data_IF_159187890411
#
_entry.id   IF_159187890411
#
_cell.length_a   1.000
_cell.length_b   1.000
_cell.length_c   1.000
_cell.angle_alpha   90.00
_cell.angle_beta   90.00
_cell.angle_gamma   90.00
#
_symmetry.space_group_name_H-M   'P 1'
#
loop_
_entity.id
_entity.type
_entity.pdbx_description
1 polymer ?
#
# COMPACT_ATOMS: atom_id res chain seq x y z
N UNK A 1 17.54 21.16 -6.86
CA UNK A 1 16.97 19.43 -7.00
C UNK A 1 15.56 19.29 -6.57
N UNK A 2 14.76 18.28 -7.14
CA UNK A 2 13.78 17.70 -6.69
C UNK A 2 13.81 17.42 -5.66
N UNK A 3 12.05 17.86 -4.90
CA UNK A 3 12.65 17.46 -3.69
C UNK A 3 12.83 15.76 -2.97
N UNK A 4 12.69 15.59 -2.37
CA UNK A 4 12.91 13.91 -1.46
C UNK A 4 11.31 13.92 -1.49
N UNK A 5 11.09 12.63 -1.30
CA UNK A 5 9.87 11.90 -0.82
C UNK A 5 9.67 10.50 -0.57
N UNK A 6 8.94 10.49 0.41
CA UNK A 6 9.03 9.08 1.19
C UNK A 6 7.76 8.84 2.20
N UNK A 7 7.94 7.57 1.86
CA UNK A 7 6.70 7.08 3.30
C UNK A 7 7.03 7.12 4.71
N UNK A 8 6.46 7.89 5.24
CA UNK A 8 6.73 7.80 6.67
C UNK A 8 6.10 6.34 7.15
N UNK A 9 4.78 6.35 7.46
CA UNK A 9 4.04 5.54 8.15
C UNK A 9 2.71 5.40 7.02
N UNK A 10 2.12 4.42 7.15
CA UNK A 10 1.29 4.63 6.79
C UNK A 10 -0.33 4.23 7.72
N UNK A 11 -1.40 4.69 8.05
CA UNK A 11 -2.45 4.46 8.85
C UNK A 11 -3.20 3.63 8.18
N UNK A 12 -3.28 2.34 9.09
CA UNK A 12 -4.46 1.62 8.98
C UNK A 12 -6.19 1.70 10.44
N UNK A 13 -7.01 2.03 9.92
CA UNK A 13 -7.79 1.95 10.86
C UNK A 13 -8.85 0.68 10.66
N UNK A 14 -9.01 0.25 12.09
CA UNK A 14 -10.07 -0.91 12.38
C UNK A 14 -11.29 -0.86 13.41
N UNK A 15 -12.61 -1.31 12.64
CA UNK A 15 -13.63 -0.98 13.61
C UNK A 15 -14.02 -2.08 14.49
N UNK A 16 -13.61 -3.21 14.69
CA UNK A 16 -13.58 -3.86 15.95
C UNK A 16 -12.10 -4.28 16.68
N UNK A 17 -12.47 -5.00 17.45
CA UNK A 17 -11.54 -5.57 18.62
C UNK A 17 -10.92 -6.96 17.66
N UNK A 18 -12.26 -8.04 16.89
CA UNK A 18 -11.69 -8.75 16.09
C UNK A 18 -10.95 -8.52 14.86
N UNK A 19 -11.24 -7.44 14.01
CA UNK A 19 -10.67 -7.10 13.04
C UNK A 19 -9.06 -6.60 13.67
N UNK A 20 -9.18 -5.67 14.58
CA UNK A 20 -8.04 -5.34 15.17
C UNK A 20 -6.54 -6.30 15.24
N UNK A 21 -7.22 -7.17 15.63
CA UNK A 21 -6.29 -8.79 16.26
C UNK A 21 -6.03 -9.34 15.32
N UNK A 22 -6.99 -9.47 13.66
CA UNK A 22 -6.70 -9.89 13.01
C UNK A 22 -5.46 -8.99 12.29
N UNK A 23 -5.19 -7.75 11.68
CA UNK A 23 -4.33 -6.90 11.35
C UNK A 23 -3.20 -7.02 12.40
N UNK A 24 -3.70 -6.88 13.70
CA UNK A 24 -2.48 -6.92 14.37
C UNK A 24 -1.31 -8.74 14.02
N UNK A 25 -2.09 -9.60 14.28
CA UNK A 25 -1.65 -11.32 13.48
C UNK A 25 -0.93 -11.14 12.19
N UNK A 26 -1.42 -10.75 11.40
CA UNK A 26 -1.14 -10.29 9.78
C UNK A 26 0.53 -9.61 9.78
N UNK A 27 0.46 -8.08 10.46
CA UNK A 27 1.37 -7.60 10.43
C UNK A 27 2.42 -8.03 11.55
N UNK A 28 2.57 -8.83 12.01
CA UNK A 28 3.85 -9.84 13.05
C UNK A 28 3.95 -11.28 12.08
N UNK A 29 3.08 -11.50 11.09
CA UNK A 29 3.54 -12.57 10.12
C UNK A 29 4.47 -11.82 8.98
N UNK A 30 3.85 -10.82 8.80
CA UNK A 30 4.22 -10.07 7.45
C UNK A 30 5.76 -9.08 8.28
N UNK A 31 6.24 -9.30 9.55
CA UNK A 31 7.74 -8.92 9.78
C UNK A 31 7.57 -7.63 10.63
N UNK A 32 6.63 -7.11 10.42
CA UNK A 32 6.36 -5.88 11.26
C UNK A 32 6.48 -6.34 13.00
N UNK A 33 6.89 -5.65 14.00
CA UNK A 33 6.87 -5.19 15.22
C UNK A 33 6.33 -4.26 15.86
N UNK A 34 5.52 -4.72 16.96
CA UNK A 34 5.02 -3.81 18.04
C UNK A 34 6.37 -2.48 18.36
N UNK A 35 6.22 -1.62 17.92
CA UNK A 35 7.64 -0.45 18.37
C UNK A 35 7.05 0.53 19.06
N UNK A 36 5.60 0.78 19.13
CA UNK A 36 5.39 1.84 20.68
C UNK A 36 3.69 1.82 20.23
N UNK A 37 2.89 2.54 21.67
CA UNK A 37 2.16 3.17 21.69
C UNK A 37 1.89 4.84 21.78
N UNK A 38 0.69 5.09 21.14
CA UNK A 38 0.85 6.13 20.67
C UNK A 38 0.74 6.80 22.43
N UNK A 39 0.98 7.80 23.00
CA UNK A 39 0.48 8.31 24.55
C UNK A 39 -0.36 8.84 24.73
N UNK A 40 -1.11 9.46 24.15
CA UNK A 40 -3.08 10.21 24.14
C UNK A 40 -3.65 9.33 23.32
N UNK A 41 -3.56 8.71 22.57
CA UNK A 41 -4.61 8.22 21.15
C UNK A 41 -4.67 6.62 21.16
N UNK A 42 -5.50 6.13 20.60
CA UNK A 42 -5.96 4.45 20.56
C UNK A 42 -4.91 4.27 19.72
N UNK A 43 -3.72 4.31 19.08
CA UNK A 43 -3.04 4.01 18.01
C UNK A 43 -1.82 3.06 18.62
N UNK A 44 -1.19 2.03 17.87
CA UNK A 44 -0.11 1.04 17.84
C UNK A 44 0.59 1.64 16.86
N UNK A 45 2.10 1.75 17.12
CA UNK A 45 2.90 1.73 15.92
C UNK A 45 3.58 0.77 16.00
N UNK A 46 3.81 -0.35 14.36
CA UNK A 46 4.58 -1.28 13.90
C UNK A 46 5.30 -0.94 13.23
N UNK A 47 6.20 -1.37 12.95
CA UNK A 47 7.68 -1.67 12.32
C UNK A 47 8.19 -2.74 12.23
N UNK A 48 8.86 -2.79 10.65
CA UNK A 48 9.80 -4.00 10.22
C UNK A 48 10.81 -3.35 9.92
N UNK A 49 11.83 -3.59 8.94
CA UNK A 49 13.15 -3.18 8.31
C UNK A 49 13.45 -1.62 8.42
N UNK A 50 12.43 -1.25 7.39
CA UNK A 50 12.61 0.38 6.91
C UNK A 50 11.05 0.92 6.87
N UNK A 51 10.26 -0.03 7.40
CA UNK A 51 8.63 1.10 7.12
C UNK A 51 7.76 0.97 8.10
N UNK A 52 6.91 1.91 8.46
CA UNK A 52 5.99 2.10 9.90
C UNK A 52 4.77 1.35 9.27
N UNK A 53 3.77 1.46 10.20
CA UNK A 53 2.55 0.99 9.80
C UNK A 53 1.55 1.56 11.08
N UNK A 54 1.14 2.90 11.43
CA UNK A 54 0.19 3.35 12.45
C UNK A 54 -1.35 2.06 12.46
N UNK A 55 -1.74 1.58 12.91
CA UNK A 55 -2.73 1.16 13.64
C UNK A 55 -3.74 1.58 14.50
N UNK A 56 -4.80 2.68 13.70
CA UNK A 56 -5.43 3.17 15.07
C UNK A 56 -6.77 2.44 14.91
N UNK A 57 -6.81 2.44 16.21
CA UNK A 57 -8.57 2.07 16.55
C UNK A 57 -9.24 3.24 17.91
N UNK A 58 -8.80 4.61 17.26
CA UNK A 58 -9.56 5.41 18.14
C UNK A 58 -11.03 5.23 18.29
N UNK A 59 -11.89 5.32 19.19
CA UNK A 59 -13.29 4.86 19.05
C UNK A 59 -14.02 6.45 18.92
N UNK A 60 -15.34 6.65 18.30
CA UNK A 60 -15.59 7.97 18.53
C UNK A 60 -16.06 8.57 19.76
N UNK A 61 -15.84 9.86 19.32
CA UNK A 61 -15.73 10.66 20.54
C UNK A 61 -14.43 10.47 21.65
N UNK A 62 -13.81 9.90 21.24
CA UNK A 62 -12.49 10.66 21.93
C UNK A 62 -12.03 11.80 20.95
N UNK A 63 -10.85 12.93 21.41
CA UNK A 63 -10.17 13.41 21.15
C UNK A 63 -11.03 14.50 19.76
N UNK A 64 -12.22 14.53 19.40
CA UNK A 64 -12.94 14.88 18.31
C UNK A 64 -12.37 14.39 16.86
N UNK A 65 -11.57 13.31 16.90
CA UNK A 65 -10.72 12.57 15.90
C UNK A 65 -12.02 12.18 14.49
N UNK A 66 -11.51 12.37 13.38
CA UNK A 66 -12.29 11.86 12.52
C UNK A 66 -12.91 10.43 12.10
N UNK A 67 -11.52 9.64 12.56
CA UNK A 67 -10.93 8.37 12.46
C UNK A 67 -12.30 7.18 13.08
N UNK A 68 -13.18 7.23 14.08
CA UNK A 68 -13.98 6.63 14.46
C UNK A 68 -15.14 6.69 13.48
N UNK A 69 -15.59 7.72 13.11
CA UNK A 69 -16.63 8.01 12.12
C UNK A 69 -16.59 7.26 10.84
N UNK A 70 -15.34 7.71 10.48
CA UNK A 70 -14.66 7.21 9.21
C UNK A 70 -14.50 5.99 8.88
N UNK A 71 -14.01 5.07 10.16
CA UNK A 71 -14.23 3.26 10.19
C UNK A 71 -15.65 2.84 10.36
N UNK A 72 -16.55 3.88 10.58
CA UNK A 72 -17.72 3.21 10.51
C UNK A 72 -18.08 3.06 9.05
N UNK A 73 -18.17 3.98 8.56
CA UNK A 73 -18.61 4.62 6.84
C UNK A 73 -17.60 2.92 5.84
N UNK A 74 -16.62 3.17 5.98
CA UNK A 74 -15.81 2.62 5.05
C UNK A 74 -14.60 0.32 5.87
N UNK A 75 -15.37 0.68 7.21
CA UNK A 75 -14.81 -0.56 7.74
C UNK A 75 -13.53 -0.47 8.08
N UNK A 76 -12.73 -1.63 7.56
CA UNK A 76 -11.79 -1.54 8.27
C UNK A 76 -10.81 -0.89 6.50
N UNK A 77 -9.81 -0.41 6.62
CA UNK A 77 -9.10 0.53 5.60
C UNK A 77 -7.71 1.03 5.87
N UNK A 78 -7.07 1.69 4.69
CA UNK A 78 -6.39 2.63 5.16
C UNK A 78 -7.11 4.30 5.35
N UNK A 79 -7.00 4.75 6.40
CA UNK A 79 -7.39 6.10 7.02
C UNK A 79 -6.14 7.08 6.59
N UNK A 80 -5.19 6.45 6.48
CA UNK A 80 -3.90 7.91 6.80
C UNK A 80 -2.47 7.32 5.67
N UNK A 81 -1.63 8.48 4.75
CA UNK A 81 -0.80 8.04 4.58
C UNK A 81 0.56 9.57 5.01
N UNK A 82 1.33 9.33 5.57
CA UNK A 82 2.74 9.97 5.89
C UNK A 82 3.32 10.08 4.89
N UNK A 83 3.60 11.25 4.41
CA UNK A 83 4.86 11.86 3.16
C UNK A 83 5.96 12.68 4.31
N UNK A 84 7.10 11.72 4.03
CA UNK A 84 8.13 12.70 4.22
C UNK A 84 8.92 13.90 3.40
N UNK A 85 9.17 14.92 3.20
CA UNK A 85 9.74 15.55 2.35
C UNK A 85 10.82 16.60 3.34
N UNK A 86 11.63 17.08 2.21
CA UNK A 86 12.69 18.04 3.09
C UNK A 86 11.86 19.37 2.70
N UNK A 87 11.11 19.78 1.70
CA UNK A 87 10.39 20.86 0.96
C UNK A 87 8.88 20.97 1.09
N UNK A 88 8.60 21.06 2.49
CA UNK A 88 7.26 21.18 3.72
C UNK A 88 6.21 21.91 2.89
N UNK A 89 6.61 23.20 2.98
CA UNK A 89 5.67 24.55 2.53
C UNK A 89 5.67 24.48 0.66
N UNK A 90 6.70 24.06 0.33
CA UNK A 90 6.59 23.90 -1.55
C UNK A 90 5.68 22.70 -1.50
N UNK A 91 5.27 21.74 -1.60
CA UNK A 91 4.36 20.62 -1.21
C UNK A 91 3.09 20.66 -0.92
N UNK A 92 2.72 21.43 0.04
CA UNK A 92 1.85 22.04 0.75
C UNK A 92 0.96 23.09 -0.37
N UNK A 93 1.62 24.02 -1.05
CA UNK A 93 1.26 25.09 -1.78
C UNK A 93 1.16 24.10 -3.13
N UNK A 94 1.98 22.83 -3.28
CA UNK A 94 1.69 22.60 -4.71
C UNK A 94 0.45 21.61 -4.95
N UNK A 95 -0.21 21.04 -3.78
CA UNK A 95 -1.19 20.17 -3.55
C UNK A 95 -2.48 21.15 -3.22
N UNK A 96 -2.31 22.32 -2.60
CA UNK A 96 -3.23 23.54 -2.65
C UNK A 96 -3.85 23.51 -4.23
N UNK A 97 -3.06 24.14 -4.82
CA UNK A 97 -2.88 24.70 -5.88
C UNK A 97 -3.59 23.47 -7.27
N UNK A 98 -3.55 22.49 -6.98
CA UNK A 98 -3.78 21.09 -7.84
C UNK A 98 -5.54 20.96 -6.93
N UNK A 99 -6.00 21.67 -6.55
CA UNK A 99 -6.91 21.65 -5.37
C UNK A 99 -7.18 20.45 -4.26
N UNK A 100 -6.25 20.11 -3.79
CA UNK A 100 -6.03 19.36 -2.46
C UNK A 100 -6.86 20.31 -1.35
N UNK A 101 -7.63 19.25 -0.56
CA UNK A 101 -8.35 19.77 0.34
C UNK A 101 -7.50 20.08 1.61
N UNK A 102 -7.49 21.28 2.16
CA UNK A 102 -6.44 21.01 3.71
C UNK A 102 -7.67 20.40 4.64
N UNK A 103 -6.77 19.20 5.37
CA UNK A 103 -8.01 18.73 6.65
C UNK A 103 -7.69 19.69 7.49
N UNK A 104 -8.32 20.46 7.92
CA UNK A 104 -8.98 21.36 8.91
C UNK A 104 -9.29 20.96 10.72
N UNK A 105 -9.48 20.03 10.99
CA UNK A 105 -9.29 19.33 12.08
C UNK A 105 -8.44 18.39 12.95
N UNK A 106 -8.97 17.64 14.25
CA UNK A 106 -7.08 17.46 14.83
C UNK A 106 -7.35 15.80 14.21
N UNK A 107 -5.72 15.69 14.43
CA UNK A 107 -5.74 14.30 13.52
C UNK A 107 -4.89 13.72 14.97
N UNK A 108 -4.69 12.62 15.89
CA UNK A 108 -3.96 11.84 16.62
C UNK A 108 -2.59 12.41 16.61
N UNK A 109 -1.79 12.10 15.39
CA UNK A 109 -0.49 13.08 15.04
C UNK A 109 -0.73 14.67 15.03
N UNK A 110 -1.50 15.16 14.94
CA UNK A 110 -1.38 16.65 14.98
C UNK A 110 -0.39 17.37 13.52
N UNK A 111 -0.09 16.51 12.36
CA UNK A 111 0.13 16.41 11.57
C UNK A 111 -0.84 17.77 10.34
N UNK A 112 -0.30 18.41 9.36
CA UNK A 112 -0.25 18.78 8.42
C UNK A 112 -1.05 17.73 7.65
N UNK A 113 -2.64 18.31 6.86
CA UNK A 113 -3.16 17.11 6.20
C UNK A 113 -3.85 17.14 4.83
N UNK A 114 -3.84 16.85 3.53
CA UNK A 114 -5.06 16.87 2.81
C UNK A 114 -6.01 15.85 2.87
N UNK A 115 -6.87 15.84 2.39
CA UNK A 115 -8.23 15.13 1.81
C UNK A 115 -7.58 14.55 0.57
N UNK A 116 -7.26 12.83 0.41
CA UNK A 116 -6.17 12.62 -0.47
C UNK A 116 -6.92 11.15 -0.63
N UNK A 117 -6.40 10.55 -2.00
CA UNK A 117 -6.59 9.36 -2.27
C UNK A 117 -7.55 8.41 -2.02
N UNK A 118 -9.08 9.39 -2.20
CA UNK A 118 -10.54 8.82 -1.49
C UNK A 118 -10.49 9.88 -0.63
N UNK A 119 -10.96 9.28 0.76
CA UNK A 119 -11.20 9.92 1.72
C UNK A 119 -9.87 9.99 2.99
N UNK A 120 -9.36 9.18 2.49
CA UNK A 120 -7.35 9.24 3.25
C UNK A 120 -6.98 10.32 3.81
N UNK A 121 -6.78 10.31 4.45
CA UNK A 121 -5.54 11.77 5.27
C UNK A 121 -3.81 11.74 4.44
N UNK A 122 -3.64 12.85 3.72
CA UNK A 122 -2.28 12.93 3.36
C UNK A 122 -1.79 14.01 4.69
N UNK A 123 -0.91 13.08 5.76
CA UNK A 123 -0.08 13.55 6.49
C UNK A 123 1.38 14.12 5.51
N UNK A 124 1.53 15.67 5.94
CA UNK A 124 2.93 15.79 5.40
C UNK A 124 3.98 16.18 6.64
N UNK A 125 5.15 15.49 6.33
CA UNK A 125 6.15 15.71 7.48
C UNK A 125 7.69 16.30 6.87
N UNK A 126 8.35 16.77 7.74
CA UNK A 126 9.53 17.16 7.18
C UNK A 126 9.97 15.72 8.03
N UNK A 127 10.93 15.53 6.97
CA UNK A 127 12.47 14.19 6.81
C UNK A 127 12.98 14.42 8.08
N UNK A 128 13.43 15.85 8.66
CA UNK A 128 14.48 16.01 9.60
C UNK A 128 13.78 16.42 10.73
N UNK A 129 12.52 16.18 10.66
CA UNK A 129 11.60 16.02 12.21
C UNK A 129 11.16 14.41 12.39
N UNK A 130 11.31 13.68 11.40
CA UNK A 130 10.85 12.17 11.65
C UNK A 130 11.34 11.59 13.47
N UNK A 131 11.83 11.71 13.97
CA UNK A 131 12.80 11.22 15.06
C UNK A 131 11.91 12.21 16.56
N UNK A 132 11.56 13.66 16.27
CA UNK A 132 11.19 13.79 16.89
C UNK A 132 9.79 13.92 17.61
N UNK A 133 9.34 13.44 15.81
CA UNK A 133 7.36 13.41 16.17
C UNK A 133 7.49 11.42 16.59
N UNK A 134 8.51 10.53 16.11
CA UNK A 134 8.51 8.96 16.94
C UNK A 134 8.31 9.62 18.58
N UNK A 135 9.42 10.33 19.09
CA UNK A 135 9.90 10.31 20.56
C UNK A 135 8.80 11.24 20.73
N UNK A 136 7.90 12.65 20.47
CA UNK A 136 6.78 13.20 20.79
C UNK A 136 5.80 12.23 21.00
N UNK A 137 5.27 11.24 19.93
CA UNK A 137 3.85 11.08 19.78
C UNK A 137 3.76 9.27 20.51
N UNK A 138 4.93 8.94 20.56
CA UNK A 138 4.97 7.65 20.69
C UNK A 138 5.68 7.07 22.27
N UNK A 139 5.49 6.24 22.59
CA UNK A 139 6.63 5.37 23.84
C UNK A 139 6.95 4.58 23.19
N UNK A 140 8.24 4.81 23.29
CA UNK A 140 8.81 3.51 22.09
C UNK A 140 9.46 2.56 23.32
N UNK A 141 8.67 1.29 22.60
CA UNK A 141 9.22 -0.03 23.73
C UNK A 141 10.10 -0.75 22.92
N UNK A 142 11.56 -0.67 23.41
CA UNK A 142 13.09 -1.09 23.43
C UNK A 142 12.43 -2.46 23.52
N UNK A 143 12.54 -3.83 22.21
CA UNK A 143 12.17 -4.55 22.19
C UNK A 143 12.49 -5.90 23.25
N UNK A 144 11.98 -6.81 23.19
CA UNK A 144 11.72 -8.10 23.40
C UNK A 144 11.40 -8.45 22.25
N UNK A 145 12.36 -9.60 20.89
CA UNK A 145 12.13 -10.24 19.66
C UNK A 145 10.37 -11.18 20.10
N UNK A 146 9.55 -9.89 19.56
CA UNK A 146 8.32 -11.04 19.11
C UNK A 146 8.72 -12.00 18.03
N UNK A 147 8.61 -13.28 18.75
CA UNK A 147 9.31 -14.60 17.70
C UNK A 147 8.20 -14.79 16.42
N UNK A 148 7.14 -14.47 16.34
CA UNK A 148 6.00 -15.07 15.19
C UNK A 148 6.88 -14.04 13.43
N UNK A 149 7.88 -13.82 13.57
CA UNK A 149 8.90 -13.19 12.00
C UNK A 149 8.65 -14.49 11.16
N UNK A 150 8.04 -14.78 10.17
CA UNK A 150 7.59 -15.69 9.52
C UNK A 150 8.18 -15.14 8.12
N UNK A 151 7.77 -14.16 7.44
CA UNK A 151 8.38 -13.15 6.62
C UNK A 151 9.50 -12.05 6.98
N UNK A 152 10.44 -11.96 6.31
CA UNK A 152 11.22 -11.00 6.16
C UNK A 152 11.16 -9.77 5.21
N UNK A 153 9.62 -9.23 5.28
CA UNK A 153 9.62 -8.04 4.47
C UNK A 153 10.06 -6.83 4.86
N UNK A 154 10.43 -5.95 3.87
CA UNK A 154 12.05 -5.55 4.01
C UNK A 154 11.46 -3.70 3.99
N UNK A 155 10.37 -3.64 2.93
CA UNK A 155 9.92 -2.09 3.00
C UNK A 155 8.65 -2.66 1.73
N UNK A 156 8.04 -1.01 1.88
CA UNK A 156 7.15 -1.03 1.06
C UNK A 156 7.38 -0.73 -0.52
N UNK A 157 6.40 -1.78 -1.09
CA UNK A 157 6.74 -1.87 -2.36
C UNK A 157 6.11 -0.52 -3.19
N UNK A 158 5.05 -1.02 -3.21
CA UNK A 158 3.62 0.46 -4.11
C UNK A 158 2.77 0.17 -3.27
N UNK A 159 2.07 1.28 -3.32
CA UNK A 159 0.44 1.18 -2.61
C UNK A 159 -0.62 1.06 -3.88
N UNK A 160 -1.77 0.28 -3.95
CA UNK A 160 -2.55 0.53 -4.82
C UNK A 160 -3.59 1.25 -4.39
N UNK A 161 -4.29 1.83 -5.47
CA UNK A 161 -5.61 2.88 -5.30
C UNK A 161 -6.49 2.61 -6.22
N UNK A 162 -7.66 2.12 -5.39
CA UNK A 162 -8.80 2.17 -6.40
C UNK A 162 -9.70 3.35 -6.61
N UNK A 163 -10.15 3.56 -7.80
CA UNK A 163 -10.74 4.88 -7.69
C UNK A 163 -11.98 4.76 -8.85
N UNK A 164 -12.95 5.35 -8.37
CA UNK A 164 -13.95 5.66 -9.57
C UNK A 164 -13.67 6.33 -10.94
N UNK A 165 -13.58 5.87 -11.94
CA UNK A 165 -13.31 7.20 -13.18
C UNK A 165 -13.88 8.20 -13.07
N UNK A 166 -15.05 8.67 -12.47
CA UNK A 166 -15.25 10.11 -12.04
C UNK A 166 -14.08 10.72 -11.48
N UNK A 167 -13.19 10.18 -10.75
CA UNK A 167 -11.86 10.74 -9.94
C UNK A 167 -11.23 10.61 -10.62
N UNK A 168 -10.71 9.84 -11.66
CA UNK A 168 -9.49 9.82 -12.53
C UNK A 168 -8.36 11.04 -12.22
N UNK A 169 -9.41 11.96 -13.13
CA UNK A 169 -8.37 13.66 -13.37
C UNK A 169 -7.68 14.31 -12.50
N UNK A 170 -8.91 14.57 -11.10
CA UNK A 170 -8.84 14.74 -9.58
C UNK A 170 -7.76 14.31 -9.10
N UNK A 171 -7.58 12.63 -9.33
CA UNK A 171 -6.57 11.87 -8.55
C UNK A 171 -5.32 12.06 -9.32
N UNK A 172 -4.77 11.88 -10.30
CA UNK A 172 -3.81 12.11 -11.24
C UNK A 172 -3.38 13.24 -11.20
N UNK A 173 -3.76 14.21 -10.74
CA UNK A 173 -3.76 16.10 -11.12
C UNK A 173 -2.75 16.18 -9.47
N UNK A 174 -3.91 15.36 -8.66
CA UNK A 174 -2.96 15.34 -6.94
C UNK A 174 -1.32 14.99 -7.38
N UNK A 175 -1.38 13.66 -7.55
CA UNK A 175 -0.45 12.65 -7.73
C UNK A 175 0.44 13.07 -8.26
N UNK A 176 0.40 13.38 -9.75
CA UNK A 176 1.49 14.35 -10.55
C UNK A 176 2.13 15.93 -10.69
N UNK A 177 0.83 16.79 -10.18
CA UNK A 177 1.49 18.01 -10.75
C UNK A 177 1.41 18.77 -8.84
N UNK A 178 0.62 17.93 -8.24
CA UNK A 178 0.35 18.00 -6.59
C UNK A 178 1.40 17.46 -5.92
N UNK A 179 1.98 16.36 -6.03
CA UNK A 179 3.16 15.59 -5.36
C UNK A 179 4.44 15.64 -6.25
N UNK A 180 4.07 16.13 -7.51
CA UNK A 180 5.45 16.24 -8.07
C UNK A 180 5.85 14.43 -9.07
N UNK A 181 4.85 13.58 -8.87
CA UNK A 181 5.27 11.86 -9.21
C UNK A 181 4.73 12.62 -10.73
N UNK A 182 5.95 10.99 -11.24
CA UNK A 182 6.15 10.77 -12.86
C UNK A 182 5.46 10.00 -13.07
N UNK A 183 4.26 10.38 -14.16
CA UNK A 183 3.65 9.00 -14.71
C UNK A 183 4.73 7.74 -15.55
N UNK A 184 4.99 6.74 -15.30
CA UNK A 184 5.92 5.69 -15.59
C UNK A 184 5.55 4.92 -16.36
N UNK A 185 4.24 4.45 -16.82
CA UNK A 185 3.53 4.10 -18.24
C UNK A 185 3.16 5.32 -19.29
N UNK A 186 3.10 5.22 -19.85
CA UNK A 186 2.87 5.95 -21.19
C UNK A 186 1.58 5.97 -21.50
N UNK A 187 1.66 4.72 -21.66
CA UNK A 187 -0.05 3.62 -22.13
C UNK A 187 -0.64 3.29 -20.75
N UNK A 188 -1.71 3.33 -20.43
CA UNK A 188 -2.64 2.77 -19.67
C UNK A 188 -2.94 1.92 -20.03
N UNK A 189 -3.01 0.64 -18.70
CA UNK A 189 -3.04 -0.58 -19.20
C UNK A 189 -4.35 -0.88 -19.25
N UNK A 190 -5.17 -0.50 -20.74
CA UNK A 190 -6.73 -1.57 -20.54
C UNK A 190 -6.66 -2.79 -20.60
N UNK A 191 -6.74 -3.34 -19.14
CA UNK A 191 -6.90 -4.67 -18.92
C UNK A 191 -8.74 -4.66 -18.84
N UNK A 192 -9.18 -5.58 -19.04
CA UNK A 192 -10.86 -5.98 -19.33
C UNK A 192 -11.37 -5.42 -18.11
N UNK A 193 -12.23 -4.27 -18.94
CA UNK A 193 -13.15 -3.55 -17.61
C UNK A 193 -12.51 -2.34 -16.84
N UNK A 194 -10.81 -2.27 -16.68
CA UNK A 194 -10.41 -1.11 -15.98
C UNK A 194 -9.31 -0.47 -16.37
N UNK A 195 -8.22 0.32 -16.02
CA UNK A 195 -7.92 1.19 -16.50
C UNK A 195 -6.47 1.48 -15.55
N UNK A 196 -5.21 0.89 -15.49
CA UNK A 196 -4.28 1.43 -14.25
C UNK A 196 -3.20 2.19 -14.78
N UNK A 197 -2.85 3.28 -14.34
CA UNK A 197 -1.98 4.32 -14.41
C UNK A 197 -0.53 3.88 -13.36
N UNK A 198 0.68 3.88 -13.23
CA UNK A 198 1.52 3.84 -12.34
C UNK A 198 2.31 5.57 -12.49
N UNK A 199 2.63 5.84 -11.30
CA UNK A 199 2.75 7.43 -10.87
C UNK A 199 4.01 6.79 -9.87
N UNK A 200 5.10 7.76 -10.00
CA UNK A 200 6.38 7.39 -9.08
C UNK A 200 6.85 8.97 -8.78
N UNK A 201 7.76 8.50 -7.11
CA UNK A 201 8.36 9.89 -7.15
C UNK A 201 9.63 9.76 -8.47
N UNK A 202 10.31 10.79 -8.14
CA UNK A 202 11.61 11.24 -8.99
C UNK A 202 13.23 10.47 -7.91
N UNK A 203 12.46 9.95 -6.68
CA UNK A 203 13.80 9.78 -6.07
C UNK A 203 13.23 7.97 -6.01
N UNK A 204 12.10 7.64 -6.53
CA UNK A 204 11.97 5.99 -6.74
C UNK A 204 11.42 5.04 -5.24
N UNK A 205 11.29 6.42 -4.51
CA UNK A 205 11.14 5.96 -3.06
C UNK A 205 9.33 5.15 -2.80
N UNK A 206 8.48 6.45 -3.83
CA UNK A 206 7.13 6.26 -3.80
C UNK A 206 6.49 5.59 -5.22
N UNK A 207 6.16 4.38 -5.43
CA UNK A 207 5.13 4.10 -6.25
C UNK A 207 3.62 3.69 -5.75
N UNK A 208 2.78 4.54 -6.90
CA UNK A 208 1.23 4.54 -6.88
C UNK A 208 0.79 3.77 -7.94
N UNK A 209 -0.25 2.92 -7.58
CA UNK A 209 -1.22 2.17 -9.31
C UNK A 209 -2.36 2.28 -8.87
N UNK A 210 -3.04 3.11 -9.42
CA UNK A 210 -4.63 3.97 -9.70
C UNK A 210 -4.77 3.35 -10.77
N UNK A 211 -5.71 2.27 -9.91
CA UNK A 211 -6.53 1.50 -11.21
C UNK A 211 -8.10 2.21 -11.08
N UNK A 212 -8.48 2.29 -12.18
CA UNK A 212 -9.51 3.26 -12.40
C UNK A 212 -10.28 2.57 -13.06
N UNK A 213 -11.72 2.43 -12.39
CA UNK A 213 -12.53 1.30 -12.69
C UNK A 213 -14.12 2.17 -13.21
N UNK A 214 -14.77 2.15 -14.60
CA UNK A 214 -16.18 1.94 -14.78
C UNK A 214 -16.95 1.71 -13.63
N UNK A 215 -18.36 3.03 -13.69
CA UNK A 215 -19.18 2.52 -12.65
C UNK A 215 -19.55 1.23 -12.66
N UNK A 216 -20.14 0.46 -13.80
CA UNK A 216 -20.71 -0.15 -14.11
C UNK A 216 -20.22 -1.71 -13.57
N UNK A 217 -18.75 -1.45 -13.31
CA UNK A 217 -17.57 -2.50 -13.11
C UNK A 217 -17.04 -1.93 -11.61
N UNK A 218 -17.16 -1.53 -11.03
CA UNK A 218 -16.89 -0.96 -9.12
C UNK A 218 -17.59 -1.62 -9.10
N UNK A 219 -19.11 -2.21 -9.12
CA UNK A 219 -20.22 -3.46 -8.38
C UNK A 219 -19.17 -4.93 -8.36
N UNK A 220 -18.52 -5.31 -9.56
CA UNK A 220 -17.85 -6.44 -9.48
C UNK A 220 -16.36 -6.20 -8.77
N UNK A 221 -15.86 -5.36 -8.39
CA UNK A 221 -14.35 -5.02 -7.47
C UNK A 221 -14.77 -4.86 -6.28
N UNK A 222 -14.32 -5.80 -5.73
CA UNK A 222 -14.84 -6.17 -4.16
C UNK A 222 -14.09 -5.17 -3.29
N UNK A 223 -13.18 -4.49 -3.16
CA UNK A 223 -12.89 -3.24 -2.46
C UNK A 223 -14.09 -2.13 -2.57
N UNK A 224 -13.68 -1.29 -3.77
CA UNK A 224 -15.09 -0.37 -3.92
C UNK A 224 -16.84 -0.96 -3.27
N UNK A 225 -16.82 -1.51 -3.51
CA UNK A 225 -18.50 -2.53 -3.68
C UNK A 225 -18.49 -2.57 -1.87
N UNK A 226 -17.46 -2.94 -0.60
CA UNK A 226 -17.06 -3.01 0.71
C UNK A 226 -16.84 -1.90 1.39
N UNK A 227 -15.95 -0.73 0.50
CA UNK A 227 -15.22 0.24 1.14
C UNK A 227 -16.32 1.67 1.19
N UNK A 228 -17.15 1.05 0.05
CA UNK A 228 -18.16 2.22 -0.60
C UNK A 228 -17.77 3.14 -1.27
N UNK A 229 -16.27 3.57 -1.36
CA UNK A 229 -15.77 4.77 -2.09
C UNK A 229 -14.80 3.81 -2.48
N UNK A 230 -13.79 5.47 -3.73
CA UNK A 230 -12.23 4.93 -3.54
C UNK A 230 -11.33 5.19 -2.27
N UNK A 231 -10.49 4.47 -2.71
CA UNK A 231 -9.42 4.90 -1.49
C UNK A 231 -8.10 4.05 -1.50
N UNK A 232 -7.08 3.64 -1.05
CA UNK A 232 -5.90 2.93 -0.84
C UNK A 232 -6.30 1.40 -0.83
N UNK A 233 -6.18 0.09 -1.96
CA UNK A 233 -7.11 -0.81 -1.58
C UNK A 233 -5.44 -1.95 -1.45
N UNK A 234 -4.54 -1.47 -1.58
CA UNK A 234 -3.43 -2.77 -1.85
C UNK A 234 -2.08 -1.98 -1.05
N UNK A 235 -1.56 -2.88 -0.21
CA UNK A 235 -0.12 -2.56 0.32
C UNK A 235 0.50 -3.57 -0.55
N UNK A 236 1.60 -3.16 -1.13
CA UNK A 236 2.66 -3.72 -1.79
C UNK A 236 4.17 -3.88 -1.13
N UNK A 237 4.55 -5.38 -0.16
CA UNK A 237 5.21 -5.41 0.45
C UNK A 237 6.58 -6.09 -0.12
N UNK A 238 7.93 -5.65 -0.27
CA UNK A 238 9.13 -5.90 -0.48
C UNK A 238 9.43 -7.54 -0.12
N UNK A 239 9.65 -8.42 -0.35
CA UNK A 239 10.08 -9.68 0.36
C UNK A 239 11.64 -10.16 -0.81
N UNK A 240 12.53 -10.63 0.10
CA UNK A 240 13.55 -11.70 -0.84
C UNK A 240 12.85 -13.03 -0.65
N UNK A 241 13.43 -13.58 -1.96
CA UNK A 241 13.61 -15.33 -2.01
C UNK A 241 12.65 -16.03 -1.81
N UNK A 242 11.28 -15.18 -2.67
CA UNK A 242 9.89 -15.53 -2.78
C UNK A 242 9.99 -16.61 -4.79
N UNK A 243 10.96 -16.51 -5.01
CA UNK A 243 11.06 -17.21 -6.44
C UNK A 243 11.45 -18.85 -6.36
N UNK A 244 12.11 -18.94 -4.82
CA UNK A 244 12.62 -20.00 -4.21
C UNK A 244 11.56 -20.88 -4.16
N UNK A 245 10.54 -20.52 -3.64
CA UNK A 245 8.70 -20.36 -3.32
C UNK A 245 8.45 -19.44 -1.86
N UNK A 246 7.02 -19.55 -1.71
CA UNK A 246 7.19 -19.59 0.46
C UNK A 246 7.10 -20.57 0.46
N UNK A 247 7.87 -20.40 1.74
CA UNK A 247 8.24 -21.59 2.28
C UNK A 247 7.16 -21.98 2.84
N UNK A 248 7.24 -23.29 3.52
CA UNK A 248 6.26 -24.20 3.64
C UNK A 248 5.39 -23.72 5.12
N UNK A 249 6.38 -23.15 6.11
CA UNK A 249 5.97 -22.50 7.67
C UNK A 249 5.29 -21.23 7.46
N UNK A 250 5.19 -20.20 6.13
CA UNK A 250 4.69 -19.40 6.10
C UNK A 250 3.42 -20.06 5.11
N UNK A 251 3.06 -20.80 4.42
CA UNK A 251 1.94 -21.19 3.89
C UNK A 251 0.91 -22.27 4.97
N UNK A 252 1.61 -22.35 5.89
CA UNK A 252 1.22 -22.91 6.87
C UNK A 252 -0.08 -21.96 7.61
N UNK A 253 0.85 -20.79 7.94
CA UNK A 253 -0.01 -19.74 8.66
C UNK A 253 -0.67 -18.53 7.99
N UNK A 254 -0.25 -17.97 6.74
CA UNK A 254 -1.12 -17.66 5.73
C UNK A 254 -2.04 -18.25 4.55
N UNK A 255 -2.92 -17.66 4.13
CA UNK A 255 -3.42 -18.05 2.89
C UNK A 255 -2.99 -17.12 1.87
N UNK A 256 -2.89 -17.34 0.44
CA UNK A 256 -2.58 -16.76 -0.41
C UNK A 256 -3.99 -16.89 -1.58
N UNK A 257 -3.98 -16.13 -2.61
CA UNK A 257 -4.72 -16.17 -3.61
C UNK A 257 -4.35 -17.08 -4.45
N UNK A 258 -5.17 -18.03 -5.03
CA UNK A 258 -4.91 -18.92 -6.41
C UNK A 258 -4.73 -18.49 -7.57
N UNK A 259 -4.57 -19.09 -8.37
CA UNK A 259 -4.58 -18.32 -9.58
C UNK A 259 -4.89 -19.25 -10.56
N UNK A 260 -5.90 -19.61 -11.60
CA UNK A 260 -6.45 -20.13 -12.82
C UNK A 260 -5.26 -20.79 -13.36
N UNK A 261 -4.98 -22.06 -13.59
CA UNK A 261 -4.28 -22.99 -14.82
C UNK A 261 -4.06 -22.18 -15.94
N UNK A 262 -5.30 -21.21 -16.28
CA UNK A 262 -5.49 -20.25 -17.51
C UNK A 262 -4.24 -19.28 -17.73
N UNK A 263 -3.87 -18.65 -16.03
CA UNK A 263 -3.30 -17.47 -16.16
C UNK A 263 -1.77 -18.15 -16.19
N UNK A 264 -1.37 -19.74 -16.47
CA UNK A 264 0.01 -19.99 -15.96
C UNK A 264 0.44 -19.96 -17.53
N UNK A 265 -0.54 -20.50 -18.13
CA UNK A 265 -0.19 -20.34 -19.94
C UNK A 265 -0.04 -19.20 -20.24
N UNK A 266 -1.39 -18.08 -20.18
CA UNK A 266 -0.78 -16.62 -20.72
C UNK A 266 0.10 -16.35 -20.27
N UNK A 267 0.80 -16.13 -19.13
CA UNK A 267 1.78 -15.99 -18.34
C UNK A 267 3.03 -16.43 -19.17
N UNK A 268 3.17 -17.53 -19.64
CA UNK A 268 4.45 -18.51 -20.17
C UNK A 268 4.52 -17.86 -21.35
N UNK A 269 3.25 -17.77 -21.86
CA UNK A 269 3.18 -17.10 -23.28
C UNK A 269 4.01 -15.56 -23.71
N UNK A 270 3.94 -15.21 -22.71
CA UNK A 270 4.01 -13.11 -22.08
C UNK A 270 5.38 -13.19 -22.50
N UNK A 271 6.18 -14.39 -21.44
CA UNK A 271 7.56 -14.68 -20.95
C UNK A 271 8.59 -15.74 -21.37
N UNK A 272 8.10 -16.56 -22.57
CA UNK A 272 8.55 -17.27 -23.18
C UNK A 272 10.34 -17.60 -23.34
N UNK A 273 10.61 -15.77 -23.39
CA UNK A 273 11.98 -15.85 -23.93
C UNK A 273 12.60 -15.87 -22.76
N UNK A 274 12.29 -15.85 -21.30
CA UNK A 274 12.64 -16.09 -19.72
C UNK A 274 12.70 -17.62 -19.31
N UNK A 275 14.32 -18.04 -18.54
CA UNK A 275 14.15 -19.14 -18.00
C UNK A 275 13.20 -19.76 -16.80
N UNK A 276 11.96 -19.20 -16.99
CA UNK A 276 11.30 -19.42 -15.68
C UNK A 276 10.70 -20.66 -15.65
N UNK A 277 10.24 -21.26 -14.76
CA UNK A 277 9.47 -22.88 -14.24
C UNK A 277 8.17 -22.33 -14.11
N UNK A 278 7.39 -22.09 -15.23
CA UNK A 278 5.63 -21.73 -14.46
C UNK A 278 5.13 -22.91 -14.30
N UNK A 279 5.80 -24.13 -14.52
CA UNK A 279 5.02 -25.40 -13.37
C UNK A 279 5.23 -24.94 -11.56
N UNK A 280 6.65 -24.73 -11.64
CA UNK A 280 6.84 -24.10 -9.93
C UNK A 280 6.07 -23.39 -9.40
N UNK A 281 6.27 -22.05 -10.45
CA UNK A 281 4.72 -21.12 -10.42
C UNK A 281 3.93 -21.25 -9.56
N UNK A 282 2.46 -22.15 -10.51
CA UNK A 282 1.62 -23.03 -10.45
C UNK A 282 1.03 -23.47 -9.25
N UNK A 283 2.85 -24.47 -8.97
CA UNK A 283 2.58 -25.23 -7.40
C UNK A 283 2.57 -24.33 -6.65
N UNK A 284 3.03 -22.87 -6.89
CA UNK A 284 3.11 -22.35 -5.17
C UNK A 284 2.42 -21.14 -5.56
N UNK A 285 1.18 -21.31 -6.58
CA UNK A 285 -0.22 -20.34 -6.45
C UNK A 285 1.03 -18.80 -6.45
N UNK A 286 2.12 -18.35 -7.01
CA UNK A 286 3.21 -17.30 -7.54
C UNK A 286 2.37 -16.69 -8.68
N UNK A 287 2.04 -15.56 -8.57
CA UNK A 287 1.85 -15.00 -10.04
C UNK A 287 3.69 -14.47 -10.32
N UNK A 288 3.48 -14.05 -11.64
CA UNK A 288 4.93 -12.84 -12.25
C UNK A 288 4.18 -12.06 -13.22
N UNK A 289 4.98 -10.82 -13.07
CA UNK A 289 4.43 -9.76 -13.81
C UNK A 289 6.09 -9.13 -14.18
N UNK A 290 6.17 -8.20 -15.15
CA UNK A 290 7.41 -7.78 -15.60
C UNK A 290 7.39 -6.81 -17.14
N UNK A 291 8.64 -6.88 -17.65
CA UNK A 291 8.87 -6.01 -19.03
C UNK A 291 9.49 -7.10 -19.42
N UNK A 292 9.00 -7.45 -20.39
CA UNK A 292 9.77 -8.57 -22.02
C UNK A 292 9.99 -7.56 -22.70
N UNK A 293 11.09 -6.69 -23.20
CA UNK A 293 12.07 -5.98 -23.68
C UNK A 293 13.21 -6.69 -23.63
N UNK A 294 14.42 -6.10 -23.88
CA UNK A 294 15.67 -6.37 -24.49
C UNK A 294 16.55 -6.78 -22.72
N UNK A 295 16.09 -6.58 -21.79
CA UNK A 295 16.56 -6.43 -20.97
C UNK A 295 15.80 -7.99 -19.43
N UNK A 296 14.29 -8.40 -20.07
CA UNK A 296 13.70 -9.75 -19.46
C UNK A 296 13.31 -9.54 -18.45
N UNK A 297 13.05 -8.20 -17.52
CA UNK A 297 12.85 -8.46 -16.24
C UNK A 297 11.74 -8.62 -15.34
N UNK A 298 11.46 -9.72 -14.80
CA UNK A 298 10.27 -10.55 -14.09
C UNK A 298 10.40 -10.47 -13.20
N UNK A 299 9.41 -10.02 -11.90
CA UNK A 299 9.36 -9.96 -10.90
C UNK A 299 7.85 -11.25 -10.09
N UNK A 300 7.80 -11.89 -8.99
CA UNK A 300 7.23 -12.43 -8.56
C UNK A 300 6.15 -12.02 -7.44
N UNK A 301 4.88 -12.02 -7.87
CA UNK A 301 4.15 -11.61 -6.38
C UNK A 301 2.82 -12.50 -5.94
N UNK A 302 2.24 -12.57 -4.80
CA UNK A 302 1.48 -13.21 -4.56
C UNK A 302 0.66 -12.20 -3.14
N UNK A 303 -0.50 -12.50 -3.32
CA UNK A 303 -1.75 -11.74 -2.99
C UNK A 303 -2.45 -12.79 -1.71
N UNK A 304 -2.16 -11.93 -0.32
CA UNK A 304 -2.24 -12.80 1.28
C UNK A 304 -3.53 -12.26 1.11
N UNK A 305 -4.44 -13.70 1.29
CA UNK A 305 -5.64 -13.50 1.11
C UNK A 305 -5.97 -14.04 2.90
N UNK A 306 -6.79 -13.03 3.37
CA UNK A 306 -7.22 -12.78 4.68
C UNK A 306 -8.99 -12.58 5.01
N UNK A 307 -9.73 -13.22 5.21
CA UNK A 307 -11.16 -12.69 5.13
C UNK A 307 -11.70 -11.20 5.98
N UNK A 308 -10.72 -11.62 7.10
CA UNK A 308 -10.83 -10.58 8.38
C UNK A 308 -10.48 -9.35 8.15
N UNK A 309 -9.29 -9.16 7.42
CA UNK A 309 -8.74 -8.27 6.69
C UNK A 309 -9.51 -7.58 5.68
N UNK A 310 -10.45 -7.99 4.63
CA UNK A 310 -11.20 -7.48 3.40
C UNK A 310 -12.02 -6.42 3.82
N UNK A 311 -11.92 -5.22 3.04
CA UNK A 311 -11.63 -5.05 1.78
C UNK A 311 -9.87 -4.83 1.27
N UNK A 312 -9.22 -4.56 2.80
CA UNK A 312 -7.82 -3.97 2.18
C UNK A 312 -7.03 -5.83 1.84
N UNK A 313 -5.95 -5.52 0.93
CA UNK A 313 -5.05 -6.42 0.52
C UNK A 313 -4.03 -5.84 0.49
N UNK A 314 -2.53 -6.93 0.59
CA UNK A 314 -1.70 -7.36 0.50
C UNK A 314 -0.98 -8.01 0.25
N UNK A 315 0.15 -7.32 -0.93
CA UNK A 315 0.67 -7.86 -2.07
C UNK A 315 2.33 -8.34 -1.51
N UNK A 316 3.12 -9.54 -1.78
CA UNK A 316 4.11 -9.54 -1.31
C UNK A 316 4.87 -9.77 -2.90
N UNK A 317 5.93 -9.09 -3.18
CA UNK A 317 6.60 -8.10 -4.25
C UNK A 317 8.43 -8.94 -4.31
N UNK A 318 8.67 -10.15 -4.96
CA UNK A 318 10.13 -10.07 -5.28
C UNK A 318 10.50 -9.42 -6.58
N UNK A 319 11.01 -8.71 -6.36
CA UNK A 319 11.91 -7.66 -7.73
C UNK A 319 13.21 -8.45 -7.65
N UNK A 320 13.52 -8.88 -9.17
CA UNK A 320 14.74 -9.13 -9.80
C UNK A 320 16.03 -7.92 -8.65
N UNK A 321 17.27 -8.84 -8.24
CA UNK A 321 18.39 -8.44 -8.11
C UNK A 321 18.90 -7.15 -8.64
N UNK A 322 18.86 -6.34 -7.85
CA UNK A 322 19.52 -4.56 -8.98
C UNK A 322 18.61 -4.07 -9.69
N UNK A 323 17.22 -4.49 -10.03
CA UNK A 323 15.98 -3.94 -10.64
C UNK A 323 15.46 -2.91 -9.75
N UNK A 324 15.38 -1.19 -10.18
CA UNK A 324 14.86 -0.42 -10.11
C UNK A 324 13.04 -0.79 -9.57
N UNK A 325 12.32 0.63 -9.05
CA UNK A 325 10.99 0.11 -8.99
C UNK A 325 10.27 0.24 -10.36
N UNK A 326 10.66 -0.71 -11.49
CA UNK A 326 9.69 -0.18 -12.85
C UNK A 326 8.72 -1.29 -12.66
N UNK A 327 7.78 -1.00 -13.52
CA UNK A 327 5.96 -1.71 -13.28
C UNK A 327 6.12 -1.95 -14.80
N UNK A 328 5.84 -3.47 -14.70
CA UNK A 328 5.48 -4.23 -15.83
C UNK A 328 3.90 -4.11 -15.91
N UNK A 329 3.66 -5.14 -17.17
CA UNK A 329 2.21 -4.99 -17.56
C UNK A 329 1.19 -5.68 -16.74
N UNK A 330 0.82 -5.21 -15.47
CA UNK A 330 0.24 -6.50 -15.13
C UNK A 330 -1.26 -6.67 -15.62
N UNK A 331 -1.29 -7.78 -16.74
CA UNK A 331 -2.35 -8.69 -16.49
C UNK A 331 -2.72 -9.28 -15.34
N UNK A 332 -4.40 -9.73 -15.15
CA UNK A 332 -4.73 -11.01 -14.20
C UNK A 332 -4.61 -10.78 -13.06
N UNK A 333 -5.29 -10.40 -12.32
CA UNK A 333 -5.95 -10.59 -10.83
C UNK A 333 -7.10 -11.17 -10.39
N UNK A 334 -7.69 -11.66 -11.56
CA UNK A 334 -9.29 -12.21 -11.77
C UNK A 334 -9.11 -13.68 -11.97
#
# INVERSE_FOLDING_TARGET
>A
MQPSLNIGFIEISAPSSLKRDAVKTLLLKLGFNLVGHHKLHAVELYKNVTSYIALNYEQKGRGNCREGSYVQMHGLCISGLCLLTDRVAQLIHKISNCGGQLYKYHTPFNLQSFMGLGDSLLHILDTSKWKEFLVRHFDIIEKKENTLKIINSISFDHLQISIFKAHELHTLKILCEGLGLIKTSTNALHLNNHVIHSVESHCKNILFRVQVLSNNLAGNNNYLKQHQDSGISMIGLQVNNFESGIPQEIKNKMKFAQRSPQYYIEASDLFQQTCINFFKLSKQSLGIDGYVDIAHYAYFTTVVEESLISPLQFILVQRPKGSEKFVGNFEYFT
#
